data_IF_409552348588
#
_entry.id   IF_409552348588
#
_cell.length_a   1.000
_cell.length_b   1.000
_cell.length_c   1.000
_cell.angle_alpha   90.00
_cell.angle_beta   90.00
_cell.angle_gamma   90.00
#
_symmetry.space_group_name_H-M   'P 1'
#
loop_
_entity.id
_entity.type
_entity.pdbx_description
1 polymer ?
#
# COMPACT_ATOMS: atom_id res chain seq x y z
N UNK A 1 -16.48 -8.57 -18.62
CA UNK A 1 -16.14 -8.81 -17.56
C UNK A 1 -15.13 -7.71 -17.19
N UNK A 2 -14.87 -7.34 -15.87
CA UNK A 2 -14.03 -6.92 -15.24
C UNK A 2 -13.15 -7.21 -15.33
N UNK A 3 -11.79 -7.13 -15.53
CA UNK A 3 -10.34 -7.66 -15.31
C UNK A 3 -9.75 -6.72 -14.03
N UNK A 4 -9.41 -7.33 -13.35
CA UNK A 4 -8.65 -6.72 -12.24
C UNK A 4 -6.94 -7.10 -11.62
N UNK A 5 -6.43 -6.11 -11.40
CA UNK A 5 -4.73 -6.89 -11.03
C UNK A 5 -4.65 -5.77 -9.35
N UNK A 6 -3.55 -6.99 -8.93
CA UNK A 6 -3.62 -6.31 -7.64
C UNK A 6 -2.13 -6.28 -7.50
N UNK A 7 -1.40 -4.91 -6.68
CA UNK A 7 -0.24 -5.26 -6.30
C UNK A 7 -0.02 -5.34 -4.58
N UNK A 8 1.24 -5.71 -4.20
CA UNK A 8 1.18 -6.09 -2.98
C UNK A 8 2.40 -5.64 -2.58
N UNK A 9 2.58 -4.00 -1.76
CA UNK A 9 4.20 -3.81 -1.39
C UNK A 9 4.41 -3.69 -0.24
N UNK A 10 5.66 -3.43 0.44
CA UNK A 10 6.18 -3.70 1.69
C UNK A 10 6.46 -2.02 1.78
N UNK A 11 5.48 -1.54 3.09
CA UNK A 11 5.91 -0.03 3.47
C UNK A 11 6.39 -0.30 4.77
N UNK A 12 7.58 -0.15 4.94
CA UNK A 12 8.69 -0.09 5.78
C UNK A 12 8.68 1.25 7.32
N UNK A 13 7.86 2.23 6.70
CA UNK A 13 7.74 3.63 7.89
C UNK A 13 6.21 3.13 8.50
N UNK A 14 6.67 3.72 9.47
CA UNK A 14 4.97 4.16 10.64
C UNK A 14 4.33 4.92 9.68
N UNK A 15 2.43 3.95 9.99
CA UNK A 15 1.98 4.76 9.34
C UNK A 15 1.01 5.76 10.27
N UNK A 16 1.82 6.00 11.10
CA UNK A 16 1.38 7.42 11.97
C UNK A 16 1.94 8.97 11.90
N UNK A 17 1.30 10.08 12.15
CA UNK A 17 0.94 11.17 11.63
C UNK A 17 2.31 11.77 11.20
N UNK A 18 3.41 11.54 12.22
CA UNK A 18 4.96 11.55 11.81
C UNK A 18 5.45 11.68 10.24
N UNK A 19 4.85 10.43 9.95
CA UNK A 19 5.30 9.61 8.38
C UNK A 19 4.26 9.80 7.18
N UNK A 20 3.45 10.47 7.75
CA UNK A 20 1.71 11.18 6.65
C UNK A 20 2.39 11.61 5.79
N UNK A 21 3.34 12.81 5.29
CA UNK A 21 3.43 13.26 4.36
C UNK A 21 4.19 12.35 3.08
N UNK A 22 5.55 11.26 3.44
CA UNK A 22 5.53 10.26 2.94
C UNK A 22 4.59 9.50 2.42
N UNK A 23 4.23 8.72 3.06
CA UNK A 23 2.93 7.88 2.95
C UNK A 23 2.01 8.24 1.95
N UNK A 24 1.56 9.92 2.15
CA UNK A 24 0.53 10.50 0.98
C UNK A 24 1.41 10.82 -0.38
N UNK A 25 2.20 10.81 -0.36
CA UNK A 25 2.99 11.08 -1.76
C UNK A 25 3.42 9.71 -2.49
N UNK A 26 3.63 8.63 -1.29
CA UNK A 26 3.44 6.98 -2.18
C UNK A 26 2.36 6.56 -2.67
N UNK A 27 0.83 7.28 -1.98
CA UNK A 27 -0.55 6.17 -2.30
C UNK A 27 -0.58 7.25 -3.54
N UNK A 28 -0.27 8.91 -3.99
CA UNK A 28 -0.22 9.92 -5.12
C UNK A 28 0.26 9.45 -6.29
N UNK A 29 1.39 8.50 -6.34
CA UNK A 29 2.50 8.28 -7.33
C UNK A 29 1.43 7.05 -7.99
N UNK A 30 1.18 5.77 -6.77
CA UNK A 30 0.45 5.17 -7.40
C UNK A 30 -1.24 5.29 -7.94
N UNK A 31 -1.56 6.04 -7.32
CA UNK A 31 -3.03 6.72 -7.95
C UNK A 31 -2.76 7.42 -9.30
N UNK A 32 -1.76 8.06 -9.62
CA UNK A 32 -1.27 8.20 -10.94
C UNK A 32 -1.52 6.98 -12.42
N UNK A 33 -1.12 6.07 -11.54
CA UNK A 33 -1.24 5.09 -12.26
C UNK A 33 -2.42 4.04 -12.29
N UNK A 34 -3.26 4.60 -11.65
CA UNK A 34 -4.68 3.99 -11.29
C UNK A 34 -5.06 3.21 -10.22
N UNK A 35 -3.81 2.69 -9.42
CA UNK A 35 -4.37 1.85 -8.30
C UNK A 35 -5.07 2.61 -7.30
N UNK A 36 -5.78 1.78 -6.46
CA UNK A 36 -6.37 1.90 -5.32
C UNK A 36 -5.83 1.12 -4.16
N UNK A 37 -5.80 2.06 -3.20
CA UNK A 37 -5.34 1.37 -2.09
C UNK A 37 -6.10 0.39 -1.54
N UNK A 38 -6.56 -0.72 -0.95
CA UNK A 38 -8.09 -1.22 -0.71
C UNK A 38 -7.38 -1.81 0.73
N UNK A 39 -6.08 -2.18 1.26
CA UNK A 39 -6.00 -2.95 2.61
C UNK A 39 -4.74 -2.30 2.94
N UNK A 40 -4.64 -2.49 4.39
CA UNK A 40 -3.03 -2.14 5.01
C UNK A 40 -3.22 -3.47 5.93
N UNK A 41 -2.43 -3.88 5.57
CA UNK A 41 -1.80 -5.17 6.87
C UNK A 41 -0.95 -5.43 7.44
N UNK A 42 -1.06 -4.95 8.80
CA UNK A 42 0.55 -4.97 9.79
C UNK A 42 0.74 -6.12 9.86
N UNK A 43 2.04 -6.03 9.36
CA UNK A 43 3.06 -7.45 9.67
C UNK A 43 3.54 -7.08 11.39
N UNK A 44 3.21 -8.02 12.29
CA UNK A 44 3.85 -8.13 13.40
C UNK A 44 4.41 -8.83 13.42
N UNK A 45 5.75 -8.60 13.61
CA UNK A 45 6.72 -10.03 13.74
C UNK A 45 6.58 -10.04 15.26
N UNK A 46 6.03 -11.13 15.69
CA UNK A 46 5.76 -11.59 17.28
C UNK A 46 7.55 -11.38 17.93
N UNK A 47 8.63 -11.59 17.80
CA UNK A 47 9.85 -11.41 18.17
C UNK A 47 10.83 -9.77 18.00
N UNK A 48 10.10 -9.34 16.92
CA UNK A 48 10.39 -7.50 16.71
C UNK A 48 9.52 -6.37 16.30
N UNK A 49 9.14 -5.82 17.93
CA UNK A 49 7.99 -4.74 17.99
C UNK A 49 8.94 -3.47 17.54
N UNK A 50 10.21 -3.42 16.85
CA UNK A 50 11.20 -2.35 16.49
C UNK A 50 10.74 -1.80 14.95
N UNK A 51 10.88 -2.89 14.18
CA UNK A 51 10.14 -2.75 12.60
C UNK A 51 8.44 -2.90 12.64
N UNK A 52 8.18 -1.73 12.54
CA UNK A 52 6.10 -1.77 12.18
C UNK A 52 6.37 -1.32 10.99
N UNK A 53 6.07 -3.01 9.90
CA UNK A 53 6.35 -3.17 8.66
C UNK A 53 4.97 -3.15 8.22
N UNK A 54 4.22 -2.56 7.35
CA UNK A 54 3.40 -2.57 6.61
C UNK A 54 3.25 -3.34 5.45
N UNK A 55 2.08 -4.12 4.64
CA UNK A 55 2.19 -4.24 3.51
C UNK A 55 0.86 -3.32 3.46
N UNK A 56 1.19 -3.00 1.83
CA UNK A 56 -0.02 -2.21 1.49
C UNK A 56 -0.45 -2.76 0.03
N UNK A 57 -1.97 -2.93 0.53
CA UNK A 57 -2.61 -3.54 -0.83
C UNK A 57 -3.35 -2.78 -1.82
N UNK A 58 -3.26 -2.88 -3.19
CA UNK A 58 -3.97 -1.88 -3.85
C UNK A 58 -4.61 -2.97 -5.28
N UNK A 59 -5.45 -2.19 -5.38
CA UNK A 59 -5.81 -2.81 -7.04
C UNK A 59 -6.53 -1.83 -8.16
N UNK A 60 -6.35 -2.08 -9.45
CA UNK A 60 -6.74 -1.43 -10.35
C UNK A 60 -7.71 -2.36 -11.43
N UNK A 61 -8.23 -1.40 -12.08
CA UNK A 61 -8.90 -1.87 -13.22
C UNK A 61 -8.33 -1.93 -14.52
N UNK A 62 -8.03 -3.33 -15.31
CA UNK A 62 -7.14 -3.43 -16.25
C UNK A 62 -8.48 -3.10 -17.29
N UNK A 63 -8.87 -2.64 -18.47
CA UNK A 63 -9.56 -2.28 -19.74
C UNK A 63 -8.78 -3.32 -20.74
N UNK A 64 -8.72 -4.45 -21.33
CA UNK A 64 -8.40 -5.21 -22.38
C UNK A 64 -8.57 -4.69 -23.20
N UNK A 65 -7.33 -4.37 -24.41
CA UNK A 65 -6.93 -3.77 -25.63
C UNK A 65 -8.28 -4.80 -27.14
#
# INVERSE_FOLDING_TARGET
>A
MDVWEYLVENWTLSVQSSSRGEFEAELNEYGKDGWELVSIVPQSNPNDFSSNRNQLVFKRRVVPE
#
